data_IF_471714440991
#
_entry.id   IF_471714440991
#
_cell.length_a   1.000
_cell.length_b   1.000
_cell.length_c   1.000
_cell.angle_alpha   90.00
_cell.angle_beta   90.00
_cell.angle_gamma   90.00
#
_symmetry.space_group_name_H-M   'P 1'
#
loop_
_entity.id
_entity.type
_entity.pdbx_description
1 polymer ?
#
# COMPACT_ATOMS: atom_id res chain seq x y z
N UNK A 1 4.90 -28.24 54.65
CA UNK A 1 6.61 -28.07 54.35
C UNK A 1 6.57 -27.66 52.32
N UNK A 2 7.76 -26.99 52.61
CA UNK A 2 7.48 -26.00 50.82
C UNK A 2 8.42 -26.91 50.57
N UNK A 3 7.76 -26.77 48.85
CA UNK A 3 7.90 -27.51 47.99
C UNK A 3 9.49 -27.79 47.35
N UNK A 4 9.96 -28.85 46.73
CA UNK A 4 11.77 -28.78 45.89
C UNK A 4 11.53 -27.26 45.60
N UNK A 5 10.54 -27.25 44.03
CA UNK A 5 10.20 -25.84 43.51
C UNK A 5 10.07 -24.43 43.92
N UNK A 6 9.42 -24.27 45.23
CA UNK A 6 9.67 -23.53 46.51
C UNK A 6 10.78 -22.89 46.92
N UNK A 7 11.63 -24.02 47.59
CA UNK A 7 12.97 -23.54 48.02
C UNK A 7 13.80 -23.25 47.24
N UNK A 8 13.72 -23.70 45.71
CA UNK A 8 14.95 -22.96 44.31
C UNK A 8 14.70 -21.75 44.06
N UNK A 9 13.24 -21.36 44.38
CA UNK A 9 12.75 -20.00 43.99
C UNK A 9 13.23 -18.82 44.86
N UNK A 10 12.81 -19.61 46.24
CA UNK A 10 13.07 -18.46 47.17
C UNK A 10 14.32 -18.23 47.37
N UNK A 11 15.48 -19.49 47.03
CA UNK A 11 16.71 -19.30 47.31
C UNK A 11 17.33 -18.61 46.10
N UNK A 12 16.38 -18.02 44.81
CA UNK A 12 17.09 -17.86 43.89
C UNK A 12 16.93 -15.92 43.95
N UNK A 13 15.60 -16.19 44.34
CA UNK A 13 15.17 -14.55 44.85
C UNK A 13 15.97 -14.40 45.87
N UNK A 14 16.77 -14.63 46.97
CA UNK A 14 17.41 -14.35 48.15
C UNK A 14 18.93 -14.03 47.42
N UNK A 15 19.66 -15.07 46.45
CA UNK A 15 20.95 -14.87 46.09
C UNK A 15 20.71 -13.69 44.56
N UNK A 16 19.73 -13.56 43.72
CA UNK A 16 19.62 -12.40 43.00
C UNK A 16 19.56 -10.94 44.22
N UNK A 17 18.65 -10.80 45.00
CA UNK A 17 18.53 -9.49 45.85
C UNK A 17 20.09 -9.51 47.00
N UNK A 18 21.01 -10.56 47.12
CA UNK A 18 22.56 -10.54 47.52
C UNK A 18 23.09 -9.30 46.53
N UNK A 19 22.77 -10.40 45.42
CA UNK A 19 23.81 -10.40 44.35
C UNK A 19 23.49 -8.27 43.71
N UNK A 20 22.61 -8.34 44.20
CA UNK A 20 22.60 -6.80 43.48
C UNK A 20 23.01 -6.23 44.57
N UNK A 21 23.07 -6.02 46.21
CA UNK A 21 23.59 -5.37 46.71
C UNK A 21 25.31 -5.48 46.53
N UNK A 22 25.64 -6.37 46.37
CA UNK A 22 27.22 -6.41 46.27
C UNK A 22 27.50 -6.06 45.21
N UNK A 23 26.69 -6.10 44.14
CA UNK A 23 26.91 -5.50 42.58
C UNK A 23 27.20 -3.87 42.60
N UNK A 24 26.08 -3.19 43.70
CA UNK A 24 25.79 -2.01 43.16
C UNK A 24 26.96 -1.28 44.44
N UNK A 25 27.19 -1.73 45.56
CA UNK A 25 28.34 -1.40 46.21
C UNK A 25 29.85 -1.60 45.47
N UNK A 26 30.19 -2.62 44.73
CA UNK A 26 31.39 -2.70 43.62
C UNK A 26 31.64 -1.71 42.71
N UNK A 27 30.52 -1.85 42.12
CA UNK A 27 30.91 -1.22 40.77
C UNK A 27 29.98 0.41 40.08
N UNK A 28 29.16 1.18 41.11
CA UNK A 28 28.49 2.32 41.14
C UNK A 28 27.82 1.70 39.73
N UNK A 29 27.37 1.16 39.32
CA UNK A 29 26.48 1.25 38.39
C UNK A 29 24.98 0.77 37.89
N UNK A 30 23.95 1.51 37.90
CA UNK A 30 22.75 1.41 38.22
C UNK A 30 21.95 0.78 37.27
N UNK A 31 21.98 0.45 35.86
CA UNK A 31 21.78 -0.47 35.48
C UNK A 31 21.68 -1.85 35.73
N UNK A 32 23.05 -2.53 36.46
CA UNK A 32 22.72 -3.76 36.93
C UNK A 32 22.41 -3.89 38.37
N UNK A 33 22.15 -3.18 39.05
CA UNK A 33 21.75 -3.20 40.00
C UNK A 33 20.18 -3.14 39.96
N UNK A 34 19.35 -2.25 38.66
CA UNK A 34 18.13 -2.25 38.71
C UNK A 34 17.18 -3.67 37.86
N UNK A 35 18.73 -4.51 37.23
CA UNK A 35 18.09 -5.73 36.83
C UNK A 35 18.31 -6.85 37.46
N UNK A 36 19.55 -6.28 38.72
CA UNK A 36 18.80 -7.12 40.08
C UNK A 36 17.91 -7.52 40.79
N UNK A 37 17.51 -6.60 41.18
CA UNK A 37 16.42 -6.06 41.78
C UNK A 37 15.08 -6.82 41.22
N UNK A 38 15.00 -5.77 39.96
CA UNK A 38 14.25 -7.13 39.10
C UNK A 38 13.72 -8.28 38.69
N UNK A 39 15.02 -8.73 38.30
CA UNK A 39 14.92 -10.25 38.26
C UNK A 39 14.70 -10.86 40.00
N UNK A 40 14.98 -10.23 41.02
CA UNK A 40 14.55 -10.96 42.22
C UNK A 40 13.14 -10.84 42.69
N UNK A 41 12.70 -9.37 42.04
CA UNK A 41 11.09 -9.40 42.35
C UNK A 41 10.30 -10.49 41.38
N UNK A 42 10.59 -10.65 40.09
CA UNK A 42 10.38 -11.68 39.50
C UNK A 42 10.05 -13.21 39.40
N UNK A 43 11.34 -13.80 40.25
CA UNK A 43 11.84 -14.71 40.83
C UNK A 43 10.70 -15.15 42.23
N UNK A 44 10.76 -13.83 42.70
CA UNK A 44 9.74 -13.82 44.43
C UNK A 44 8.61 -13.65 44.53
N UNK A 45 8.02 -13.43 43.37
CA UNK A 45 6.50 -13.18 42.50
C UNK A 45 6.21 -14.55 42.03
N UNK A 46 7.30 -15.95 41.49
CA UNK A 46 6.83 -16.55 40.78
C UNK A 46 6.92 -17.96 42.29
N UNK A 47 7.96 -17.67 43.42
CA UNK A 47 8.02 -18.62 44.21
C UNK A 47 6.20 -18.57 44.97
N UNK A 48 5.81 -16.76 45.11
CA UNK A 48 4.59 -16.66 45.71
C UNK A 48 3.68 -17.19 44.84
N UNK A 49 3.66 -17.39 43.70
CA UNK A 49 2.71 -18.06 42.81
C UNK A 49 3.13 -19.66 43.23
N UNK A 50 4.26 -20.28 42.88
CA UNK A 50 4.31 -21.72 43.64
C UNK A 50 4.04 -22.28 44.79
N UNK A 51 4.36 -21.00 45.59
CA UNK A 51 3.86 -21.65 46.94
C UNK A 51 2.14 -21.23 47.40
N UNK A 52 1.46 -20.68 46.73
CA UNK A 52 -0.07 -20.90 46.86
C UNK A 52 -0.54 -21.93 46.02
N UNK A 53 -0.04 -22.23 44.68
CA UNK A 53 -1.05 -23.12 43.72
C UNK A 53 -0.31 -24.34 43.76
N UNK A 54 0.80 -24.85 44.23
CA UNK A 54 1.40 -26.08 45.03
C UNK A 54 1.43 -27.30 43.91
N UNK A 55 0.90 -27.10 42.67
CA UNK A 55 0.15 -27.75 41.52
C UNK A 55 1.49 -28.50 40.56
N UNK A 56 2.69 -27.69 40.89
CA UNK A 56 3.69 -28.66 40.70
C UNK A 56 4.77 -29.86 41.02
N UNK A 57 3.70 -29.80 41.91
CA UNK A 57 4.94 -31.15 42.93
C UNK A 57 3.94 -32.44 43.65
N UNK A 58 4.38 -33.16 43.17
CA UNK A 58 3.59 -34.74 42.46
C UNK A 58 5.37 -35.27 43.09
N UNK A 59 5.24 -35.28 44.01
CA UNK A 59 6.25 -36.63 45.15
C UNK A 59 6.64 -37.74 44.02
N UNK A 60 8.09 -38.13 44.29
CA UNK A 60 8.01 -39.58 43.19
C UNK A 60 7.82 -40.77 44.93
N UNK A 61 7.46 -40.36 46.00
CA UNK A 61 7.26 -41.80 46.59
C UNK A 61 5.66 -41.44 46.92
N UNK A 62 5.02 -41.03 46.17
CA UNK A 62 3.21 -40.58 46.43
C UNK A 62 2.68 -41.36 45.31
N UNK A 63 2.57 -42.44 45.30
CA UNK A 63 1.25 -43.52 44.11
C UNK A 63 0.27 -43.02 44.02
N UNK A 64 -0.63 -42.55 44.48
CA UNK A 64 -1.61 -41.98 44.15
C UNK A 64 -2.23 -40.65 43.40
N UNK A 65 -1.03 -40.04 43.87
CA UNK A 65 -0.22 -38.40 43.14
C UNK A 65 0.07 -38.72 41.68
N UNK A 66 1.04 -40.09 41.85
CA UNK A 66 1.44 -40.26 39.98
C UNK A 66 -0.08 -40.88 39.61
N UNK A 67 -0.40 -41.65 39.99
CA UNK A 67 -2.16 -41.36 39.30
C UNK A 67 -2.62 -40.60 38.43
N UNK A 68 -2.83 -39.55 39.26
CA UNK A 68 -3.57 -38.53 39.18
C UNK A 68 -2.89 -36.90 38.84
N UNK A 69 -1.42 -37.47 38.07
CA UNK A 69 -0.54 -36.52 37.71
C UNK A 69 -0.89 -36.11 36.05
N UNK A 70 -0.72 -34.86 35.98
CA UNK A 70 -1.02 -34.84 34.92
C UNK A 70 -0.66 -35.58 33.18
N UNK A 71 0.43 -35.97 33.60
CA UNK A 71 1.03 -37.70 32.84
C UNK A 71 0.03 -38.49 32.19
N UNK A 72 -1.29 -38.77 33.02
CA UNK A 72 -2.14 -39.56 33.22
C UNK A 72 -3.16 -38.99 31.85
N UNK A 73 -3.24 -38.05 31.75
CA UNK A 73 -3.94 -37.35 31.00
C UNK A 73 -3.92 -37.97 29.42
N UNK A 74 -4.74 -37.65 28.22
CA UNK A 74 -4.78 -37.29 27.01
C UNK A 74 -3.69 -36.44 26.68
N UNK A 75 -2.46 -37.19 25.22
CA UNK A 75 -1.72 -36.32 25.05
C UNK A 75 -2.70 -34.83 24.37
N UNK A 76 -2.23 -33.14 24.58
CA UNK A 76 -2.69 -32.85 24.07
C UNK A 76 -3.01 -33.03 22.21
N UNK A 77 -3.96 -32.39 21.27
CA UNK A 77 -3.96 -32.45 19.77
C UNK A 77 -2.93 -32.00 19.57
N UNK A 78 -2.35 -32.18 17.90
CA UNK A 78 -1.39 -31.42 17.69
C UNK A 78 -1.93 -29.96 17.07
N UNK A 79 -1.25 -28.79 17.84
CA UNK A 79 -2.01 -27.54 17.22
C UNK A 79 -0.96 -26.87 16.13
N UNK A 80 -1.13 -25.95 15.60
CA UNK A 80 -0.86 -25.09 14.32
C UNK A 80 -0.42 -23.98 14.96
N UNK A 81 -1.07 -23.57 16.32
CA UNK A 81 -1.27 -22.16 16.53
C UNK A 81 0.05 -21.51 16.92
N UNK A 82 0.56 -22.18 18.08
CA UNK A 82 2.16 -21.93 18.61
C UNK A 82 2.72 -21.56 17.25
N UNK A 83 2.97 -22.37 16.16
CA UNK A 83 3.77 -21.68 14.85
C UNK A 83 3.06 -20.45 14.10
N UNK A 84 1.36 -20.07 14.09
CA UNK A 84 1.23 -19.17 13.98
C UNK A 84 1.57 -17.67 14.64
N UNK A 85 1.53 -18.00 16.15
CA UNK A 85 1.98 -16.92 17.37
C UNK A 85 3.25 -16.62 17.05
N UNK A 86 4.57 -17.99 16.90
CA UNK A 86 5.79 -17.57 16.47
C UNK A 86 6.02 -17.05 14.93
N UNK A 87 5.38 -17.17 14.25
CA UNK A 87 5.54 -16.61 13.04
C UNK A 87 5.07 -15.11 13.25
N UNK A 88 3.73 -14.62 13.67
CA UNK A 88 3.63 -13.39 13.84
C UNK A 88 4.14 -13.16 14.72
N UNK A 89 5.23 -13.38 15.73
CA UNK A 89 5.87 -12.59 16.40
C UNK A 89 7.54 -12.33 15.59
N UNK A 90 7.86 -13.27 14.50
CA UNK A 90 8.82 -12.60 13.67
C UNK A 90 8.66 -11.51 13.08
N UNK A 91 7.20 -11.46 12.36
CA UNK A 91 6.75 -10.38 11.62
C UNK A 91 6.46 -8.99 11.99
N UNK A 92 6.46 -9.16 13.36
CA UNK A 92 6.24 -7.92 14.51
C UNK A 92 7.94 -7.40 14.52
N UNK A 93 9.19 -8.36 14.94
CA UNK A 93 10.14 -7.81 14.86
C UNK A 93 10.36 -7.55 13.60
N UNK A 94 10.35 -8.00 12.36
CA UNK A 94 10.75 -7.71 11.16
C UNK A 94 9.83 -6.44 10.75
N UNK A 95 8.73 -6.07 10.85
CA UNK A 95 7.92 -4.80 10.56
C UNK A 95 8.26 -3.56 11.17
N UNK A 96 9.04 -3.97 12.50
CA UNK A 96 9.65 -3.02 13.06
C UNK A 96 10.78 -1.91 12.33
N UNK A 97 11.32 -2.85 11.93
CA UNK A 97 12.25 -2.34 10.89
C UNK A 97 11.93 -2.00 9.39
N UNK A 98 11.22 -2.77 8.65
CA UNK A 98 10.81 -2.41 7.67
C UNK A 98 9.43 -1.48 7.19
N UNK A 99 8.43 -2.14 7.24
CA UNK A 99 6.94 -0.96 7.36
C UNK A 99 6.20 -1.47 7.97
N UNK A 100 5.23 -0.79 8.54
CA UNK A 100 4.15 -0.18 9.41
C UNK A 100 2.67 -1.55 9.28
N UNK A 101 2.84 -2.06 7.40
CA UNK A 101 2.30 -2.97 6.99
C UNK A 101 2.72 -4.37 7.86
N UNK A 102 3.83 -4.46 7.63
CA UNK A 102 4.12 -5.42 8.22
C UNK A 102 4.31 -6.25 9.69
N UNK A 103 4.57 -5.00 10.51
CA UNK A 103 4.31 -4.88 11.85
C UNK A 103 2.81 -5.07 12.40
N UNK A 104 1.65 -4.12 11.54
CA UNK A 104 0.17 -4.51 11.69
C UNK A 104 -0.33 -5.88 11.69
N UNK A 105 0.26 -6.82 10.52
CA UNK A 105 0.02 -8.09 9.90
C UNK A 105 0.48 -8.84 11.32
N UNK A 106 1.97 -8.54 11.58
CA UNK A 106 2.12 -9.69 12.69
C UNK A 106 1.46 -9.14 13.88
N UNK A 107 1.21 -8.22 14.53
CA UNK A 107 0.22 -8.26 15.73
C UNK A 107 -1.53 -8.41 15.80
N UNK A 108 -1.81 -8.76 14.37
CA UNK A 108 -2.82 -9.29 14.00
C UNK A 108 -2.57 -10.63 14.44
N UNK A 109 -1.79 -11.62 13.41
CA UNK A 109 -1.55 -13.12 13.71
C UNK A 109 -1.61 -13.43 15.35
N UNK A 110 -0.33 -12.81 16.05
CA UNK A 110 -0.31 -12.93 17.20
C UNK A 110 -1.36 -12.82 18.34
N UNK A 111 -2.11 -11.69 17.92
CA UNK A 111 -3.56 -11.99 18.47
C UNK A 111 -4.85 -12.93 18.15
N UNK A 112 -4.79 -13.12 16.51
CA UNK A 112 -6.12 -14.29 16.40
C UNK A 112 -5.14 -15.75 16.99
N UNK A 113 -3.93 -15.84 17.24
CA UNK A 113 -2.74 -17.35 17.45
C UNK A 113 -2.87 -17.34 18.58
N UNK A 114 -3.14 -16.52 19.47
CA UNK A 114 -3.13 -16.46 21.55
C UNK A 114 -4.20 -17.07 21.26
N UNK A 115 -5.36 -15.93 20.75
CA UNK A 115 -7.26 -16.42 21.29
C UNK A 115 -7.27 -17.47 20.96
N UNK A 116 -6.72 -18.51 19.70
CA UNK A 116 -7.31 -19.92 19.03
C UNK A 116 -6.26 -20.42 20.11
N UNK A 117 -5.42 -20.59 20.22
CA UNK A 117 -4.56 -21.30 21.13
C UNK A 117 -5.22 -21.30 22.41
N UNK A 118 -5.39 -20.75 23.20
CA UNK A 118 -5.82 -20.27 24.83
C UNK A 118 -7.73 -20.86 24.54
N UNK A 119 -8.42 -20.78 23.27
CA UNK A 119 -9.66 -21.47 22.92
C UNK A 119 -9.55 -22.94 22.84
N UNK A 120 -8.44 -23.71 22.32
CA UNK A 120 -7.94 -25.02 22.21
C UNK A 120 -7.75 -25.25 23.31
N UNK A 121 -6.67 -24.38 24.31
CA UNK A 121 -6.44 -25.53 25.53
C UNK A 121 -7.25 -25.43 26.15
N UNK A 122 -8.14 -24.20 26.51
CA UNK A 122 -9.49 -24.27 27.56
C UNK A 122 -10.31 -25.44 26.40
N UNK A 123 -10.56 -25.48 25.37
CA UNK A 123 -11.50 -26.66 25.00
C UNK A 123 -11.52 -28.14 25.47
N UNK A 124 -10.10 -28.40 25.04
CA UNK A 124 -9.43 -29.78 25.70
C UNK A 124 -9.55 -30.21 26.89
N UNK A 125 -9.88 -29.20 27.85
CA UNK A 125 -9.48 -29.10 29.34
C UNK A 125 -11.19 -28.70 30.12
N UNK A 126 -12.13 -28.47 28.85
CA UNK A 126 -13.56 -28.13 29.79
C UNK A 126 -14.32 -29.35 30.26
N UNK A 127 -14.10 -30.29 30.05
CA UNK A 127 -14.51 -31.49 30.69
C UNK A 127 -13.60 -32.91 30.35
N UNK A 128 -14.15 -33.66 31.71
CA UNK A 128 -13.44 -35.36 31.24
C UNK A 128 -13.69 -35.68 30.11
N UNK A 129 -14.78 -35.48 29.33
CA UNK A 129 -15.37 -36.11 28.26
C UNK A 129 -15.38 -35.66 27.06
N UNK A 130 -13.81 -36.19 26.07
CA UNK A 130 -13.52 -35.98 24.69
C UNK A 130 -14.61 -35.28 23.98
N UNK A 131 -15.97 -36.16 23.60
CA UNK A 131 -17.16 -35.44 22.73
C UNK A 131 -17.57 -34.10 22.98
N UNK A 132 -17.62 -33.56 24.28
CA UNK A 132 -18.17 -32.69 25.16
C UNK A 132 -17.46 -31.84 24.64
N UNK A 133 -16.35 -31.91 24.72
CA UNK A 133 -14.79 -30.83 24.71
C UNK A 133 -14.80 -30.36 23.09
N UNK A 134 -15.07 -31.16 21.83
CA UNK A 134 -15.15 -30.93 20.40
C UNK A 134 -16.34 -30.03 20.60
N UNK A 135 -17.64 -30.56 20.72
CA UNK A 135 -18.85 -29.42 20.46
C UNK A 135 -19.09 -28.24 21.42
N UNK A 136 -18.27 -27.82 22.37
CA UNK A 136 -17.86 -26.85 22.79
C UNK A 136 -17.21 -26.04 22.17
N UNK A 137 -15.74 -26.65 21.33
CA UNK A 137 -14.85 -26.10 20.51
C UNK A 137 -15.74 -25.63 19.06
N UNK A 138 -16.70 -26.37 18.49
CA UNK A 138 -17.63 -26.38 17.46
C UNK A 138 -18.46 -25.19 17.61
N UNK A 139 -19.10 -24.75 18.52
CA UNK A 139 -20.06 -23.61 19.09
C UNK A 139 -19.14 -22.49 19.08
N UNK A 140 -18.52 -22.00 19.50
CA UNK A 140 -17.40 -21.38 20.07
C UNK A 140 -16.51 -20.66 18.42
N UNK A 141 -15.82 -21.76 18.45
CA UNK A 141 -14.91 -21.28 17.04
C UNK A 141 -15.05 -21.39 15.38
N UNK A 142 -16.23 -22.36 15.46
CA UNK A 142 -16.27 -22.91 14.23
C UNK A 142 -17.13 -21.68 13.48
N UNK A 143 -17.82 -20.83 13.88
CA UNK A 143 -18.42 -19.92 12.95
C UNK A 143 -17.34 -18.53 12.26
N UNK A 144 -16.35 -18.07 13.24
CA UNK A 144 -15.84 -17.18 12.96
C UNK A 144 -14.44 -17.70 12.48
N UNK A 145 -13.73 -18.95 12.91
CA UNK A 145 -12.62 -19.39 12.67
C UNK A 145 -12.06 -18.97 11.29
N UNK A 146 -13.24 -19.92 10.33
CA UNK A 146 -12.95 -19.52 8.98
C UNK A 146 -13.28 -18.53 8.04
N UNK A 147 -13.98 -18.27 8.28
CA UNK A 147 -14.07 -16.51 7.28
C UNK A 147 -13.21 -15.54 8.22
N UNK A 148 -12.75 -15.51 9.71
CA UNK A 148 -11.46 -14.80 9.79
C UNK A 148 -10.01 -15.39 9.22
N UNK A 149 -9.80 -16.90 9.40
CA UNK A 149 -8.74 -16.89 8.65
C UNK A 149 -8.68 -16.85 7.10
N UNK A 150 -10.15 -17.29 6.32
CA UNK A 150 -10.15 -16.94 5.26
C UNK A 150 -10.06 -15.37 4.91
N UNK A 151 -10.36 -13.95 5.37
CA UNK A 151 -9.83 -12.78 5.36
C UNK A 151 -8.46 -12.18 5.32
N UNK A 152 -7.88 -13.36 6.44
CA UNK A 152 -6.54 -12.39 7.00
C UNK A 152 -5.59 -13.73 5.35
N UNK A 153 -5.53 -14.33 5.10
CA UNK A 153 -5.41 -14.99 4.10
C UNK A 153 -5.23 -14.56 3.01
N UNK A 154 -6.17 -13.53 2.90
CA UNK A 154 -6.46 -13.23 1.51
C UNK A 154 -6.01 -11.90 1.36
N UNK A 155 -5.92 -11.16 2.81
CA UNK A 155 -5.04 -9.92 3.06
C UNK A 155 -3.34 -10.45 2.55
N UNK A 156 -3.65 -11.34 2.98
CA UNK A 156 -1.58 -11.84 2.55
C UNK A 156 -1.72 -11.63 1.29
N UNK A 157 -2.46 -12.76 1.02
CA UNK A 157 -2.86 -12.86 -0.80
C UNK A 157 -2.20 -11.58 -1.74
N UNK A 158 -3.14 -10.50 -1.62
CA UNK A 158 -3.53 -9.56 -2.04
C UNK A 158 -2.12 -8.46 -1.76
N UNK A 159 -1.79 -8.21 -0.79
CA UNK A 159 -0.73 -7.15 -0.15
C UNK A 159 0.62 -8.01 -1.24
N UNK A 160 1.07 -9.16 -1.39
CA UNK A 160 2.15 -9.93 -1.59
C UNK A 160 1.96 -9.74 -3.09
N UNK A 161 1.06 -9.67 -4.01
CA UNK A 161 0.91 -9.87 -5.60
C UNK A 161 1.02 -8.51 -5.32
N UNK A 162 0.39 -7.45 -5.25
CA UNK A 162 0.80 -6.20 -5.37
C UNK A 162 2.44 -5.61 -4.88
N UNK A 163 2.97 -6.04 -4.14
CA UNK A 163 4.32 -5.36 -3.67
C UNK A 163 5.24 -6.46 -5.36
N UNK A 164 4.79 -8.03 -5.37
CA UNK A 164 5.23 -8.28 -6.73
C UNK A 164 5.33 -7.59 -8.09
N UNK A 165 3.90 -6.75 -8.23
CA UNK A 165 3.78 -6.36 -9.33
C UNK A 165 4.03 -4.61 -9.52
N UNK A 166 4.33 -4.41 -8.18
CA UNK A 166 5.24 -3.11 -7.90
C UNK A 166 6.16 -2.84 -8.66
N UNK A 167 6.84 -4.69 -8.38
CA UNK A 167 8.44 -4.55 -8.39
C UNK A 167 8.76 -5.18 -9.99
N UNK A 168 7.92 -5.91 -10.46
CA UNK A 168 8.18 -6.11 -11.82
C UNK A 168 8.14 -5.19 -12.97
N UNK A 169 8.99 -4.78 -13.90
CA UNK A 169 9.41 -3.76 -14.90
C UNK A 169 8.43 -4.36 -15.56
N UNK A 170 8.55 -3.49 -17.46
CA UNK A 170 7.36 -3.51 -18.11
C UNK A 170 7.31 -4.35 -18.92
N UNK A 171 8.92 -5.31 -18.77
CA UNK A 171 9.07 -6.92 -19.64
C UNK A 171 8.94 -8.05 -19.24
N UNK A 172 9.09 -7.69 -17.84
CA UNK A 172 9.24 -9.40 -16.74
C UNK A 172 7.59 -9.29 -16.37
N UNK A 173 7.13 -8.24 -15.87
CA UNK A 173 5.58 -8.70 -15.89
C UNK A 173 4.25 -9.17 -16.59
N UNK A 174 4.46 -8.79 -18.18
CA UNK A 174 3.93 -10.36 -19.00
C UNK A 174 4.80 -11.39 -18.96
N UNK A 175 5.74 -11.63 -18.96
CA UNK A 175 6.65 -12.91 -18.39
C UNK A 175 6.40 -13.63 -17.82
N UNK A 176 6.29 -13.17 -16.45
CA UNK A 176 5.68 -13.79 -15.04
C UNK A 176 4.37 -14.05 -15.44
N UNK A 177 3.33 -13.73 -15.66
CA UNK A 177 2.36 -13.89 -16.15
C UNK A 177 1.47 -14.85 -16.79
N UNK A 178 2.46 -15.06 -17.76
CA UNK A 178 2.61 -15.91 -18.64
C UNK A 178 3.19 -17.56 -17.75
N UNK A 179 4.39 -17.19 -17.32
CA UNK A 179 4.98 -18.43 -16.52
C UNK A 179 4.04 -19.13 -15.55
N UNK A 180 3.16 -18.35 -14.89
CA UNK A 180 2.57 -18.37 -13.57
C UNK A 180 1.05 -18.92 -14.78
N UNK A 181 0.76 -18.50 -15.52
CA UNK A 181 -0.44 -19.14 -16.36
C UNK A 181 -0.49 -20.56 -17.04
N UNK A 182 0.83 -20.46 -17.23
CA UNK A 182 1.32 -22.04 -17.76
C UNK A 182 1.48 -22.98 -17.03
N UNK A 183 2.21 -22.51 -15.37
CA UNK A 183 2.17 -23.10 -14.12
C UNK A 183 0.53 -24.15 -13.81
N UNK A 184 -0.79 -22.79 -13.76
CA UNK A 184 -1.79 -23.12 -13.06
C UNK A 184 -2.10 -23.86 -14.49
N UNK A 185 -1.97 -24.04 -15.63
CA UNK A 185 -2.64 -24.61 -16.84
C UNK A 185 -2.24 -25.96 -16.69
N UNK A 186 -0.65 -26.35 -16.55
CA UNK A 186 -0.31 -27.82 -16.51
C UNK A 186 -0.57 -28.71 -15.25
N UNK A 187 -0.91 -28.06 -14.19
CA UNK A 187 -0.88 -27.90 -12.61
C UNK A 187 -2.58 -28.93 -12.66
N UNK A 188 -3.15 -27.84 -13.43
CA UNK A 188 -5.07 -28.22 -13.40
C UNK A 188 -4.70 -29.35 -14.63
N UNK A 189 -4.11 -29.30 -15.53
CA UNK A 189 -4.25 -30.70 -16.32
C UNK A 189 -4.19 -31.54 -15.76
N UNK A 190 -2.94 -31.89 -14.95
CA UNK A 190 -2.15 -32.92 -14.03
C UNK A 190 -3.42 -33.56 -13.22
N UNK A 191 -4.05 -32.51 -12.88
CA UNK A 191 -5.05 -32.67 -11.59
C UNK A 191 -6.58 -33.25 -12.59
N UNK A 192 -6.98 -33.00 -13.21
CA UNK A 192 -7.71 -33.12 -14.56
C UNK A 192 -7.26 -35.03 -14.38
N UNK A 193 -6.65 -34.84 -14.53
CA UNK A 193 -5.93 -36.35 -15.59
C UNK A 193 -5.92 -37.61 -14.03
N UNK A 194 -5.84 -36.94 -12.83
CA UNK A 194 -5.52 -37.71 -11.93
C UNK A 194 -7.27 -38.19 -11.04
N UNK A 195 -7.08 -39.77 -11.09
CA UNK A 195 -8.38 -40.22 -10.39
C UNK A 195 -8.69 -40.28 -9.05
N UNK A 196 -7.57 -39.85 -8.20
CA UNK A 196 -7.93 -39.57 -7.14
C UNK A 196 -6.58 -38.52 -6.76
N UNK A 197 -6.38 -37.50 -5.88
CA UNK A 197 -5.24 -36.73 -5.47
C UNK A 197 -5.66 -36.83 -4.00
N UNK A 198 -4.19 -37.20 -3.50
CA UNK A 198 -4.60 -37.42 -2.30
C UNK A 198 -4.29 -36.06 -1.32
N UNK A 199 -5.21 -35.62 -0.63
CA UNK A 199 -5.33 -34.20 0.19
C UNK A 199 -4.10 -33.75 1.08
N UNK A 200 -3.38 -34.75 1.31
CA UNK A 200 -1.56 -34.25 1.16
C UNK A 200 -0.69 -33.88 0.32
N UNK A 201 -1.25 -34.18 -1.24
CA UNK A 201 -0.45 -33.68 -1.91
C UNK A 201 -1.35 -31.96 -2.79
N UNK A 202 -2.69 -31.74 -2.15
CA UNK A 202 -3.13 -30.85 -2.21
C UNK A 202 -2.51 -29.50 -1.42
N UNK A 203 -2.41 -29.48 0.05
CA UNK A 203 -1.98 -29.07 1.23
C UNK A 203 -0.67 -28.94 0.53
N UNK A 204 0.25 -29.58 0.19
CA UNK A 204 1.93 -29.53 0.03
C UNK A 204 2.13 -28.75 -1.07
N UNK A 205 0.84 -28.68 -2.03
CA UNK A 205 1.35 -27.26 -3.78
C UNK A 205 0.74 -26.30 -2.91
N UNK A 206 -0.44 -25.94 -1.90
CA UNK A 206 -0.71 -25.23 -2.06
C UNK A 206 0.05 -24.16 -0.38
N UNK A 207 0.79 -24.93 0.13
CA UNK A 207 1.60 -24.64 1.24
C UNK A 207 2.88 -24.40 0.17
N UNK A 208 3.49 -24.68 -0.24
CA UNK A 208 4.56 -24.15 -1.70
C UNK A 208 3.86 -23.33 -2.02
N UNK A 209 2.57 -22.99 -3.00
CA UNK A 209 2.71 -21.52 -3.87
C UNK A 209 1.86 -20.41 -2.63
N UNK A 210 1.78 -20.85 -1.36
CA UNK A 210 1.37 -19.41 -0.30
C UNK A 210 2.88 -19.12 0.36
N UNK A 211 3.86 -20.07 0.53
CA UNK A 211 4.86 -19.24 0.48
C UNK A 211 6.07 -19.07 -0.61
N UNK A 212 5.78 -19.74 -1.61
CA UNK A 212 6.78 -18.54 -2.82
C UNK A 212 5.46 -17.58 -2.90
N UNK A 213 4.86 -17.11 -3.00
CA UNK A 213 4.25 -15.57 -2.95
C UNK A 213 4.44 -14.90 -2.10
N UNK A 214 4.18 -15.67 -0.68
CA UNK A 214 5.30 -14.59 0.41
C UNK A 214 6.33 -14.22 0.52
N UNK A 215 7.19 -15.10 -0.03
CA UNK A 215 8.62 -14.96 0.02
C UNK A 215 8.96 -14.15 -1.55
N UNK A 216 8.02 -13.95 -3.19
CA UNK A 216 8.26 -13.12 -3.65
C UNK A 216 7.84 -11.31 -3.34
N UNK A 217 6.44 -11.69 -2.53
CA UNK A 217 6.28 -10.34 -2.22
C UNK A 217 7.01 -9.26 -1.17
N UNK A 218 7.39 -10.38 -0.01
CA UNK A 218 8.75 -10.06 0.78
C UNK A 218 9.96 -9.38 0.36
N UNK A 219 10.33 -9.94 -0.81
CA UNK A 219 11.96 -10.01 -1.33
C UNK A 219 11.57 -8.40 -2.07
N UNK A 220 10.35 -8.77 -3.10
CA UNK A 220 9.43 -7.37 -3.86
C UNK A 220 10.19 -6.10 -3.01
N UNK A 221 9.00 -6.46 -1.67
CA UNK A 221 8.97 -5.13 -1.02
C UNK A 221 10.33 -4.27 -0.74
N UNK A 222 10.85 -5.82 -0.48
CA UNK A 222 12.42 -4.81 0.52
C UNK A 222 13.13 -4.15 -0.85
N UNK A 223 13.01 -4.53 -2.63
CA UNK A 223 13.77 -3.79 -3.38
C UNK A 223 13.45 -2.53 -3.82
N UNK A 224 12.63 -1.90 -3.13
CA UNK A 224 11.42 -0.33 -3.89
C UNK A 224 10.62 -1.21 -4.44
N UNK A 225 9.76 0.11 -4.88
CA UNK A 225 9.07 0.64 -6.15
C UNK A 225 9.99 0.29 -7.36
N UNK A 226 9.15 0.23 -8.63
CA UNK A 226 10.18 0.91 -9.91
C UNK A 226 9.96 2.35 -10.07
N UNK A 227 10.41 2.85 -10.35
CA UNK A 227 10.19 4.53 -10.69
C UNK A 227 9.50 4.64 -11.96
N UNK A 228 8.15 4.76 -11.45
CA UNK A 228 6.96 4.71 -12.77
C UNK A 228 7.11 6.98 -13.29
N UNK A 229 8.02 6.81 -14.48
CA UNK A 229 8.15 8.33 -14.78
C UNK A 229 6.55 8.60 -15.16
N UNK A 230 6.00 9.92 -14.80
CA UNK A 230 4.56 10.09 -14.99
C UNK A 230 5.11 10.62 -16.53
N UNK A 231 4.06 10.34 -17.16
CA UNK A 231 3.64 10.74 -18.54
C UNK A 231 3.52 12.54 -18.77
N UNK A 232 4.41 12.86 -18.86
CA UNK A 232 4.36 14.61 -18.99
C UNK A 232 3.08 15.08 -19.66
N UNK A 233 1.97 15.45 -19.61
CA UNK A 233 0.83 15.99 -20.51
C UNK A 233 0.57 17.27 -20.75
N UNK A 234 -0.36 17.64 -21.32
CA UNK A 234 -0.23 19.22 -21.57
C UNK A 234 -1.00 20.10 -20.50
N UNK A 235 -1.55 19.46 -19.78
CA UNK A 235 -2.43 19.49 -18.55
C UNK A 235 -0.20 20.49 -17.12
N UNK A 236 0.29 19.45 -17.52
CA UNK A 236 1.34 19.63 -16.29
C UNK A 236 2.17 20.73 -16.87
N UNK A 237 2.30 20.75 -18.45
CA UNK A 237 2.97 21.93 -19.12
C UNK A 237 2.58 22.92 -18.89
N UNK A 238 1.06 23.08 -18.51
CA UNK A 238 0.46 24.54 -18.24
C UNK A 238 0.47 25.08 -16.50
N UNK A 239 0.92 23.83 -15.91
CA UNK A 239 0.93 23.68 -14.47
C UNK A 239 2.64 24.11 -13.96
N UNK A 240 3.39 24.11 -14.92
CA UNK A 240 5.17 24.27 -15.24
C UNK A 240 5.43 25.53 -15.92
N UNK A 241 4.10 25.99 -16.54
CA UNK A 241 4.09 27.56 -17.23
C UNK A 241 5.20 27.02 -18.35
N UNK A 242 5.24 26.34 -18.89
CA UNK A 242 6.41 25.48 -19.64
C UNK A 242 5.73 25.09 -21.16
N UNK A 243 4.45 25.96 -21.14
CA UNK A 243 3.29 26.01 -23.08
C UNK A 243 3.77 26.62 -23.99
N UNK A 244 4.93 27.52 -23.77
CA UNK A 244 5.91 28.55 -24.23
C UNK A 244 6.73 27.90 -25.56
N UNK A 245 7.06 26.28 -24.88
CA UNK A 245 8.14 25.76 -26.16
C UNK A 245 7.31 25.69 -27.26
N UNK A 246 8.18 25.91 -28.22
CA UNK A 246 7.88 24.85 -29.66
C UNK A 246 8.39 23.95 -29.96
N UNK A 247 8.93 23.37 -29.32
CA UNK A 247 10.00 22.05 -29.01
C UNK A 247 9.10 20.64 -28.60
N UNK A 248 8.88 19.88 -29.47
CA UNK A 248 8.48 18.35 -29.04
C UNK A 248 8.93 17.99 -27.45
N UNK A 249 7.89 17.53 -26.79
CA UNK A 249 7.65 17.11 -25.63
C UNK A 249 7.13 16.12 -25.57
N UNK A 250 7.37 15.15 -24.13
CA UNK A 250 6.70 13.68 -24.25
C UNK A 250 5.40 14.37 -23.88
N UNK A 251 4.65 15.47 -23.68
CA UNK A 251 3.47 15.59 -23.16
C UNK A 251 2.46 15.57 -25.02
N UNK A 252 3.42 15.85 -25.89
CA UNK A 252 3.14 15.77 -27.57
C UNK A 252 3.26 14.23 -27.47
N UNK A 253 3.13 13.49 -27.38
CA UNK A 253 3.65 11.51 -27.51
C UNK A 253 2.28 11.15 -27.05
N UNK A 254 1.73 10.69 -28.34
CA UNK A 254 0.57 10.07 -28.16
C UNK A 254 -0.82 10.81 -27.31
N UNK A 255 -0.98 12.43 -27.05
CA UNK A 255 -1.74 13.27 -27.04
C UNK A 255 -3.20 12.89 -27.04
N UNK A 256 -3.99 12.82 -26.08
CA UNK A 256 -6.02 12.27 -26.55
C UNK A 256 -6.13 13.47 -27.03
N UNK A 257 -5.76 14.49 -27.08
CA UNK A 257 -6.43 15.55 -28.05
C UNK A 257 -6.96 15.93 -29.56
N UNK A 258 -6.08 14.60 -30.16
CA UNK A 258 -6.00 14.68 -31.52
C UNK A 258 -7.71 14.26 -31.95
N UNK A 259 -8.25 14.91 -32.26
CA UNK A 259 -9.91 15.34 -32.64
C UNK A 259 -10.46 14.50 -33.95
N UNK A 260 -11.44 14.05 -34.26
CA UNK A 260 -12.20 14.53 -35.16
C UNK A 260 -13.92 15.30 -34.47
N UNK A 261 -13.73 15.67 -33.22
CA UNK A 261 -14.74 16.26 -32.70
C UNK A 261 -15.41 17.47 -33.67
N UNK A 262 -17.02 17.01 -33.35
CA UNK A 262 -17.43 18.14 -34.27
C UNK A 262 -18.67 18.27 -33.76
N UNK A 263 -19.00 18.07 -32.39
CA UNK A 263 -20.05 18.27 -31.16
C UNK A 263 -19.25 20.04 -30.34
N UNK A 264 -20.35 20.40 -29.94
CA UNK A 264 -19.79 21.41 -29.10
C UNK A 264 -18.28 22.31 -29.28
N UNK A 265 -18.13 22.23 -30.38
CA UNK A 265 -16.87 23.58 -30.91
C UNK A 265 -17.45 24.87 -30.31
N UNK A 266 -16.65 25.59 -29.86
CA UNK A 266 -16.88 26.98 -29.45
C UNK A 266 -16.17 27.65 -30.99
N UNK A 267 -15.09 27.37 -31.06
CA UNK A 267 -14.24 28.09 -32.11
C UNK A 267 -13.53 27.72 -32.49
N UNK A 268 -13.10 27.85 -34.08
CA UNK A 268 -11.79 27.04 -34.89
C UNK A 268 -10.60 27.99 -34.73
N UNK A 269 -9.42 27.75 -34.70
CA UNK A 269 -8.20 29.11 -34.51
C UNK A 269 -7.57 28.50 -35.42
N UNK A 270 -7.55 28.91 -36.99
CA UNK A 270 -6.12 28.50 -37.92
C UNK A 270 -4.86 29.07 -37.97
N UNK A 271 -3.80 28.78 -38.06
CA UNK A 271 -2.82 29.36 -38.29
C UNK A 271 -2.56 29.16 -39.52
N UNK A 272 -2.37 29.97 -40.76
CA UNK A 272 -2.49 29.90 -41.73
C UNK A 272 -0.57 29.71 -42.18
N UNK A 273 -0.68 30.12 -43.64
CA UNK A 273 0.55 29.94 -44.00
C UNK A 273 1.55 31.13 -44.06
N UNK A 274 1.03 32.36 -43.34
CA UNK A 274 1.58 33.64 -43.16
C UNK A 274 1.53 33.67 -42.01
N UNK A 275 1.58 32.75 -41.06
CA UNK A 275 1.44 33.23 -39.59
C UNK A 275 0.66 34.22 -39.25
N UNK A 276 -0.56 34.30 -39.99
CA UNK A 276 -1.48 34.87 -39.34
C UNK A 276 -2.97 33.98 -38.73
N UNK A 277 -2.89 34.45 -37.74
CA UNK A 277 -4.04 33.66 -36.44
C UNK A 277 -5.34 33.80 -36.70
N UNK A 278 -6.35 33.35 -37.10
CA UNK A 278 -7.69 33.61 -37.53
C UNK A 278 -8.87 32.99 -36.50
N UNK A 279 -9.86 33.73 -35.82
CA UNK A 279 -10.67 32.65 -35.02
C UNK A 279 -12.25 32.92 -35.71
N UNK A 280 -12.53 31.37 -36.27
CA UNK A 280 -14.43 31.01 -36.59
C UNK A 280 -14.73 30.90 -35.60
N UNK A 281 -15.82 31.21 -35.31
CA UNK A 281 -16.75 30.84 -34.08
C UNK A 281 -17.67 30.75 -34.46
N UNK A 282 -18.70 29.51 -34.05
CA UNK A 282 -19.69 28.61 -34.33
C UNK A 282 -20.58 29.95 -34.83
N UNK A 283 -20.75 29.63 -36.40
CA UNK A 283 -21.30 30.27 -36.85
C UNK A 283 -21.05 31.21 -37.95
N UNK A 284 -19.74 30.88 -38.30
CA UNK A 284 -18.76 31.30 -39.14
C UNK A 284 -18.76 32.58 -39.56
N UNK A 285 -18.41 33.25 -38.05
CA UNK A 285 -17.44 34.60 -38.18
C UNK A 285 -16.61 34.86 -37.71
N UNK A 286 -16.14 35.01 -38.44
CA UNK A 286 -14.05 35.61 -37.95
C UNK A 286 -14.17 36.72 -37.17
N UNK A 287 -13.58 36.18 -35.70
CA UNK A 287 -13.39 37.31 -35.35
C UNK A 287 -11.72 37.52 -34.40
N UNK A 288 -11.36 38.83 -34.02
CA UNK A 288 -10.17 38.73 -33.20
C UNK A 288 -10.15 38.69 -32.12
N UNK A 289 -11.39 38.77 -31.50
CA UNK A 289 -11.65 38.83 -30.04
C UNK A 289 -12.86 37.83 -29.46
N UNK A 290 -13.29 37.16 -28.69
CA UNK A 290 -14.27 36.01 -27.99
C UNK A 290 -14.66 36.01 -26.97
N UNK A 291 -16.18 36.14 -26.86
CA UNK A 291 -16.21 36.59 -25.13
C UNK A 291 -16.63 34.84 -24.71
N UNK A 292 -16.86 34.37 -23.92
CA UNK A 292 -16.72 33.14 -23.19
C UNK A 292 -17.09 33.38 -22.05
N UNK A 293 -18.43 32.74 -21.57
CA UNK A 293 -19.14 32.65 -20.68
C UNK A 293 -18.23 32.17 -19.17
N UNK A 294 -18.59 33.07 -18.06
CA UNK A 294 -17.79 32.64 -17.14
C UNK A 294 -17.80 31.04 -16.53
N UNK A 295 -16.77 30.82 -15.90
CA UNK A 295 -17.13 29.47 -15.44
C UNK A 295 -17.79 28.34 -16.45
N UNK A 296 -18.03 28.25 -17.78
CA UNK A 296 -18.16 27.28 -18.74
C UNK A 296 -17.22 26.99 -19.32
N UNK A 297 -17.28 25.51 -19.51
CA UNK A 297 -16.76 24.56 -20.09
C UNK A 297 -16.67 25.29 -22.00
N UNK A 298 -14.95 25.69 -22.45
CA UNK A 298 -15.23 26.29 -23.68
C UNK A 298 -14.46 25.06 -24.42
N UNK A 299 -14.71 24.80 -25.73
CA UNK A 299 -13.91 23.66 -26.46
C UNK A 299 -13.51 24.65 -27.70
N UNK A 300 -12.17 24.57 -28.21
CA UNK A 300 -11.27 25.19 -29.38
C UNK A 300 -10.37 24.46 -30.30
N UNK A 301 -10.70 23.96 -31.15
CA UNK A 301 -10.40 23.64 -32.44
C UNK A 301 -8.72 24.26 -32.91
N UNK A 302 -7.68 23.72 -32.49
CA UNK A 302 -6.65 24.62 -33.08
C UNK A 302 -6.21 23.60 -34.32
N UNK A 303 -6.06 24.32 -35.78
CA UNK A 303 -5.92 24.05 -36.71
C UNK A 303 -4.39 24.51 -36.84
N UNK A 304 -3.23 23.92 -37.43
CA UNK A 304 -2.01 24.01 -38.14
C UNK A 304 -2.07 24.21 -39.69
N UNK A 305 -1.89 24.95 -40.39
CA UNK A 305 -1.75 24.77 -41.34
C UNK A 305 -0.08 25.36 -41.89
N UNK A 306 0.54 25.80 -41.29
CA UNK A 306 1.83 26.28 -41.13
C UNK A 306 2.52 24.64 -41.23
N UNK A 307 3.78 24.86 -41.84
CA UNK A 307 4.91 23.60 -42.14
C UNK A 307 5.81 23.27 -41.60
N UNK A 308 5.28 24.29 -40.16
CA UNK A 308 6.19 23.58 -38.61
C UNK A 308 5.22 23.28 -37.53
N UNK A 309 5.38 22.54 -36.69
CA UNK A 309 4.67 21.55 -35.64
C UNK A 309 4.49 22.85 -35.04
N UNK A 310 2.96 22.92 -34.38
CA UNK A 310 2.92 24.20 -33.75
C UNK A 310 1.94 23.95 -32.32
N UNK A 311 1.61 24.70 -31.39
CA UNK A 311 0.69 24.62 -30.24
C UNK A 311 0.04 25.80 -30.22
N UNK A 312 -1.47 25.26 -29.68
CA UNK A 312 -1.91 27.01 -29.68
C UNK A 312 -1.81 26.71 -27.82
N UNK A 313 -1.17 28.32 -27.42
CA UNK A 313 -1.25 28.47 -25.92
C UNK A 313 -2.27 29.38 -25.54
N UNK A 314 -3.27 29.12 -24.37
CA UNK A 314 -4.38 29.88 -23.58
C UNK A 314 -3.50 30.48 -22.62
N UNK A 315 -3.20 32.12 -22.36
CA UNK A 315 -2.75 32.72 -20.95
C UNK A 315 -4.06 33.12 -20.22
N UNK A 316 -4.27 32.91 -19.22
CA UNK A 316 -5.23 33.32 -18.02
C UNK A 316 -4.22 34.47 -17.09
N UNK A 317 -3.48 34.61 -16.95
CA UNK A 317 -2.75 35.82 -16.24
C UNK A 317 -1.70 34.58 -15.62
N UNK A 318 -2.09 35.02 -14.65
CA UNK A 318 -0.70 34.42 -13.43
C UNK A 318 -1.23 33.69 -12.41
N UNK A 319 -0.96 32.46 -11.89
CA UNK A 319 -0.90 31.79 -10.69
C UNK A 319 -0.13 31.46 -9.44
N UNK A 320 -0.28 31.15 -8.37
CA UNK A 320 0.63 31.24 -7.24
C UNK A 320 1.68 29.60 -7.83
N UNK A 321 2.97 29.72 -7.47
CA UNK A 321 3.89 28.71 -7.84
C UNK A 321 3.52 27.59 -6.97
N UNK A 322 3.50 26.37 -7.07
CA UNK A 322 3.47 25.38 -6.18
C UNK A 322 4.78 24.60 -6.23
N UNK A 323 4.84 23.92 -5.47
CA UNK A 323 6.40 22.88 -4.89
C UNK A 323 5.50 21.49 -5.78
N UNK A 324 6.57 20.74 -5.73
CA UNK A 324 6.35 19.31 -5.64
C UNK A 324 5.45 18.29 -4.81
N UNK A 325 5.46 18.91 -4.36
CA UNK A 325 3.55 18.35 -2.86
C UNK A 325 2.81 19.16 -2.95
N UNK A 326 2.63 19.74 -3.99
CA UNK A 326 1.12 20.58 -4.17
C UNK A 326 1.00 21.93 -2.97
N UNK A 327 1.88 22.65 -2.84
CA UNK A 327 1.79 23.68 -1.51
C UNK A 327 2.38 25.00 -2.42
N UNK A 328 1.52 25.34 -2.18
CA UNK A 328 1.68 27.08 -2.83
C UNK A 328 3.10 28.21 -1.99
N UNK A 329 4.20 27.94 -2.84
CA UNK A 329 5.25 29.09 -2.78
C UNK A 329 5.07 30.53 -2.38
N UNK A 330 5.35 30.64 -1.64
CA UNK A 330 4.45 31.99 -0.82
C UNK A 330 5.56 33.06 -1.50
N UNK A 331 4.93 34.41 -2.07
CA UNK A 331 5.72 35.21 -3.23
C UNK A 331 5.70 34.97 -4.47
N UNK A 332 5.68 33.72 -5.36
CA UNK A 332 6.45 33.37 -6.41
C UNK A 332 4.98 33.04 -7.50
N UNK A 333 4.80 33.60 -8.22
CA UNK A 333 3.68 33.97 -9.17
C UNK A 333 4.21 32.81 -10.46
N UNK A 334 4.08 32.28 -11.25
CA UNK A 334 4.03 31.57 -12.72
C UNK A 334 2.50 31.97 -13.90
N UNK A 335 3.12 31.66 -14.63
CA UNK A 335 1.70 32.20 -15.37
C UNK A 335 0.54 30.94 -15.85
N UNK A 336 -0.33 31.06 -15.63
CA UNK A 336 -1.56 30.55 -15.95
C UNK A 336 -1.61 30.19 -17.19
N UNK A 337 -1.31 28.92 -17.97
CA UNK A 337 -1.45 28.48 -18.86
C UNK A 337 -1.83 27.06 -19.13
N UNK A 338 -2.60 27.30 -20.53
CA UNK A 338 -3.15 26.03 -21.00
C UNK A 338 -2.84 25.72 -22.66
N UNK A 339 -2.37 24.38 -22.83
CA UNK A 339 -1.70 24.62 -24.41
C UNK A 339 -2.31 23.07 -25.18
N UNK A 340 -2.09 23.15 -26.07
CA UNK A 340 -2.73 22.07 -27.06
C UNK A 340 -1.35 21.40 -27.18
N UNK A 341 -1.24 20.18 -27.67
CA UNK A 341 -0.19 19.42 -28.04
C UNK A 341 -0.03 19.89 -29.27
N UNK A 342 1.40 19.39 -29.55
CA UNK A 342 1.92 20.28 -30.95
C UNK A 342 0.53 19.25 -32.30
N UNK A 343 0.86 20.08 -33.07
CA UNK A 343 -0.16 20.02 -34.07
C UNK A 343 0.55 20.04 -35.17
N UNK A 344 1.08 18.62 -35.86
CA UNK A 344 1.47 19.23 -37.48
C UNK A 344 1.13 19.75 -38.76
N UNK A 345 1.72 19.75 -39.81
CA UNK A 345 0.91 20.71 -41.12
C UNK A 345 -0.22 20.21 -41.42
N UNK A 346 -1.32 20.79 -41.30
CA UNK A 346 -2.44 20.39 -41.50
C UNK A 346 -3.46 19.23 -40.10
N UNK A 347 -2.90 19.40 -39.51
CA UNK A 347 -3.01 18.60 -37.91
C UNK A 347 -4.03 19.35 -37.10
N UNK A 348 -4.71 18.98 -36.67
CA UNK A 348 -5.87 19.48 -35.53
C UNK A 348 -6.15 19.07 -34.28
N UNK A 349 -6.29 19.95 -33.19
CA UNK A 349 -5.87 19.96 -31.65
C UNK A 349 -7.01 20.44 -31.04
N UNK A 350 -7.41 19.87 -29.67
CA UNK A 350 -8.51 20.25 -29.39
C UNK A 350 -8.48 20.66 -27.86
N UNK A 351 -8.21 22.10 -27.55
CA UNK A 351 -7.93 22.36 -26.18
C UNK A 351 -9.41 22.34 -25.89
N UNK A 352 -9.58 21.96 -24.30
CA UNK A 352 -10.74 22.23 -24.15
C UNK A 352 -10.73 22.99 -22.49
N UNK A 353 -11.02 24.17 -22.28
CA UNK A 353 -10.66 24.35 -20.98
C UNK A 353 -11.99 25.42 -19.68
N UNK A 354 -11.81 26.01 -19.00
CA UNK A 354 -12.89 26.59 -18.08
C UNK A 354 -12.49 28.00 -17.53
N UNK A 355 -12.93 29.09 -17.86
CA UNK A 355 -12.07 30.43 -17.09
C UNK A 355 -13.36 30.94 -16.06
N UNK A 356 -12.53 30.25 -14.59
CA UNK A 356 -13.67 31.23 -13.65
C UNK A 356 -13.17 32.47 -13.48
N UNK A 357 -12.10 33.50 -13.23
CA UNK A 357 -11.63 34.84 -13.10
C UNK A 357 -12.72 35.43 -14.11
N UNK A 358 -13.18 37.23 -13.85
CA UNK A 358 -13.57 37.40 -15.14
C UNK A 358 -12.25 38.27 -15.40
N UNK A 359 -12.10 38.72 -16.89
CA UNK A 359 -11.37 40.04 -17.61
C UNK A 359 -11.22 40.98 -16.90
N UNK A 360 -11.95 41.45 -16.27
CA UNK A 360 -12.22 42.98 -15.68
C UNK A 360 -11.47 42.57 -13.99
N UNK A 361 -11.05 41.37 -13.80
CA UNK A 361 -10.52 41.07 -12.35
C UNK A 361 -9.21 40.79 -12.71
N UNK A 362 -8.98 40.03 -13.77
CA UNK A 362 -7.23 39.78 -14.59
C UNK A 362 -6.24 40.55 -14.44
N UNK A 363 -5.26 40.41 -13.90
CA UNK A 363 -3.85 41.41 -14.08
C UNK A 363 -3.36 41.45 -15.37
N UNK A 364 -4.00 40.22 -16.27
CA UNK A 364 -3.19 40.09 -17.64
C UNK A 364 -4.34 39.58 -18.66
N UNK A 365 -4.48 40.52 -19.56
CA UNK A 365 -5.32 39.73 -20.56
C UNK A 365 -5.29 38.47 -21.34
N UNK A 366 -6.31 37.78 -21.09
CA UNK A 366 -6.41 36.48 -21.30
C UNK A 366 -6.87 36.60 -23.16
N UNK A 367 -5.48 35.56 -23.51
CA UNK A 367 -5.47 35.84 -24.87
C UNK A 367 -5.33 33.93 -25.55
N UNK A 368 -5.19 33.93 -26.69
CA UNK A 368 -4.18 32.90 -27.52
C UNK A 368 -3.35 33.29 -28.02
N UNK A 369 -2.54 32.38 -28.13
CA UNK A 369 -1.16 32.78 -28.84
C UNK A 369 -0.41 31.71 -29.34
N UNK A 370 0.52 31.59 -30.52
CA UNK A 370 1.22 30.37 -31.10
C UNK A 370 2.64 30.60 -30.58
N UNK A 371 3.47 29.62 -29.72
CA UNK A 371 4.89 29.77 -30.14
C UNK A 371 5.67 30.38 -31.00
N UNK A 372 6.78 31.12 -31.14
CA UNK A 372 7.77 30.46 -31.97
C UNK A 372 7.21 31.40 -33.13
N UNK A 373 5.98 32.15 -33.02
CA UNK A 373 5.46 33.21 -34.68
C UNK A 373 4.77 34.27 -33.92
N UNK A 374 5.41 35.34 -34.56
CA UNK A 374 5.05 37.03 -34.51
C UNK A 374 3.44 37.59 -34.92
N UNK A 375 2.40 36.29 -34.74
CA UNK A 375 0.87 36.39 -35.08
C UNK A 375 0.11 37.19 -34.11
N UNK A 376 -0.37 38.21 -34.83
CA UNK A 376 -1.87 38.98 -33.48
C UNK A 376 -2.36 38.18 -32.91
N UNK A 377 -2.23 37.79 -31.79
CA UNK A 377 -3.05 37.26 -30.37
C UNK A 377 -4.67 37.59 -30.39
N UNK A 378 -5.55 36.26 -30.41
CA UNK A 378 -6.72 36.43 -29.83
C UNK A 378 -7.36 37.18 -28.92
N UNK A 379 -7.75 38.04 -28.60
CA UNK A 379 -8.07 38.30 -27.27
C UNK A 379 -9.15 37.60 -26.52
N UNK A 380 -9.15 37.10 -25.44
CA UNK A 380 -10.66 36.56 -24.81
C UNK A 380 -11.20 37.16 -23.61
N UNK A 381 -12.67 37.61 -23.98
CA UNK A 381 -13.16 37.96 -22.58
C UNK A 381 -14.09 37.51 -21.73
N UNK A 382 -13.81 37.13 -20.85
CA UNK A 382 -14.59 36.46 -20.11
C UNK A 382 -15.60 37.97 -18.96
N UNK A 383 -16.55 37.77 -19.22
CA UNK A 383 -17.71 38.93 -18.68
C UNK A 383 -17.44 39.37 -17.16
#
# INVERSE_FOLDING_TARGET
>A
MLTTGTKLLVGATVAAFVAAIVYGLAKDGTLGVVGLLSAATALGLLAGINLVARDSNVSAMDAEAVVEAPVSRSAPSPSLWPLVVAGGAGLIVFGLVTEQAFFLLGVILVGLGVFEWMLEAWSERASADVAFNREARGRLSGPLEFPVLAAVAAVVVIFSFSRIMLFLSKTAGPVAFVIVALLILVGGFGFAYQKSVRSTAIAAITAIGALGLVAGGVAAGLEGERELHPHESTADLGDEAACDTSDETEADENATQTVGNKANVFAVITLGDGDELTAILSGGRETTRMAIGRSNAANVIFRNESNEPRRLVLSTGSKAAVDENGEEIEGERILDQRCTALAEEGGSQLLTFKIDKSSRDADEPFQFTVPGVDAAPIEVVVP
#
